data_IF_111482590957
#
_entry.id   IF_111482590957
#
_cell.length_a   1.000
_cell.length_b   1.000
_cell.length_c   1.000
_cell.angle_alpha   90.00
_cell.angle_beta   90.00
_cell.angle_gamma   90.00
#
_symmetry.space_group_name_H-M   'P 1'
#
loop_
_entity.id
_entity.type
_entity.pdbx_description
1 polymer ?
#
# COMPACT_ATOMS: atom_id res chain seq x y z
N UNK A 1 -23.07 -2.07 7.37
CA UNK A 1 -22.75 -0.64 7.68
C UNK A 1 -24.62 -0.27 7.54
N UNK A 2 -24.35 -0.28 6.22
CA UNK A 2 -26.21 0.84 5.66
C UNK A 2 -26.78 0.35 6.24
N UNK A 3 -27.36 -1.39 5.97
CA UNK A 3 -28.54 -2.06 6.21
C UNK A 3 -28.41 -1.59 8.42
N UNK A 4 -27.22 -1.58 9.22
CA UNK A 4 -27.05 -1.73 10.49
C UNK A 4 -27.90 -0.17 10.81
N UNK A 5 -27.43 0.64 10.17
CA UNK A 5 -27.37 2.23 10.94
C UNK A 5 -28.30 2.79 9.92
N UNK A 6 -28.94 2.50 8.94
CA UNK A 6 -29.90 2.89 8.75
C UNK A 6 -29.84 4.79 7.76
N UNK A 7 -28.45 4.89 7.32
CA UNK A 7 -27.54 6.06 6.89
C UNK A 7 -27.85 6.07 5.29
N UNK A 8 -28.23 7.53 4.79
CA UNK A 8 -28.51 7.86 3.57
C UNK A 8 -27.15 7.74 2.60
N UNK A 9 -26.07 7.61 3.45
CA UNK A 9 -24.42 8.21 2.75
C UNK A 9 -23.64 7.86 3.98
N UNK A 10 -22.92 7.08 3.23
CA UNK A 10 -21.52 6.65 3.84
C UNK A 10 -19.99 7.79 3.09
N UNK A 11 -19.43 8.03 4.47
CA UNK A 11 -18.02 8.79 3.95
C UNK A 11 -16.92 7.72 4.12
N UNK A 12 -16.27 7.12 2.90
CA UNK A 12 -15.04 6.59 2.65
C UNK A 12 -13.37 7.48 2.94
N UNK A 13 -12.82 7.38 4.05
CA UNK A 13 -11.54 8.18 4.65
C UNK A 13 -10.19 7.51 4.10
N UNK A 14 -9.67 6.91 5.00
CA UNK A 14 -8.62 6.11 4.97
C UNK A 14 -8.49 4.98 3.96
N UNK A 15 -9.21 4.43 3.68
CA UNK A 15 -10.10 2.93 2.90
C UNK A 15 -9.99 3.50 1.32
N UNK A 16 -9.84 5.14 1.14
CA UNK A 16 -9.48 6.03 -0.60
C UNK A 16 -8.24 6.31 -0.64
N UNK A 17 -7.04 6.30 0.56
CA UNK A 17 -5.92 6.48 0.07
C UNK A 17 -5.13 4.88 -1.13
N UNK A 18 -4.58 5.63 -2.13
CA UNK A 18 -4.27 4.84 -3.03
C UNK A 18 -5.18 4.06 -3.72
N UNK A 19 -6.62 4.24 -3.16
CA UNK A 19 -7.35 3.28 -3.96
C UNK A 19 -8.67 4.24 -4.26
N UNK A 20 -8.36 5.22 -4.98
CA UNK A 20 -9.45 6.09 -5.59
C UNK A 20 -11.07 5.14 -6.20
N UNK A 21 -10.73 4.24 -6.72
CA UNK A 21 -11.52 2.97 -7.35
C UNK A 21 -12.86 2.38 -6.85
N UNK A 22 -12.28 2.41 -5.42
CA UNK A 22 -13.21 2.07 -4.20
C UNK A 22 -14.27 2.98 -4.75
N UNK A 23 -14.39 4.11 -5.14
CA UNK A 23 -15.79 4.84 -5.26
C UNK A 23 -16.51 4.16 -6.46
N UNK A 24 -16.09 3.65 -7.50
CA UNK A 24 -16.50 2.97 -9.18
C UNK A 24 -16.97 1.80 -8.23
N UNK A 25 -16.40 1.05 -7.55
CA UNK A 25 -16.67 -0.38 -7.17
C UNK A 25 -17.82 -0.08 -6.42
N UNK A 26 -17.72 0.66 -5.18
CA UNK A 26 -18.73 0.83 -4.10
C UNK A 26 -20.59 1.40 -5.32
N UNK A 27 -20.23 2.19 -6.09
CA UNK A 27 -21.60 2.48 -7.24
C UNK A 27 -21.46 1.54 -7.91
N UNK A 28 -20.77 0.70 -8.21
CA UNK A 28 -21.44 -0.59 -9.23
C UNK A 28 -21.69 -1.86 -8.28
N UNK A 29 -21.33 -2.28 -6.89
CA UNK A 29 -22.14 -2.84 -6.23
C UNK A 29 -23.38 -2.44 -5.74
N UNK A 30 -23.83 -0.83 -5.46
CA UNK A 30 -24.87 -0.37 -5.12
C UNK A 30 -26.28 -0.47 -6.37
N UNK A 31 -25.57 -0.67 -7.55
CA UNK A 31 -26.50 -0.02 -8.78
C UNK A 31 -26.73 -1.64 -9.26
N UNK A 32 -26.02 -2.30 -9.43
CA UNK A 32 -25.50 -4.30 -10.23
C UNK A 32 -25.97 -5.26 -9.28
N UNK A 33 -25.85 -4.86 -7.90
CA UNK A 33 -25.39 -6.09 -6.97
C UNK A 33 -24.66 -6.60 -6.99
N UNK A 34 -23.31 -6.48 -7.54
CA UNK A 34 -22.28 -7.34 -7.47
C UNK A 34 -20.92 -5.87 -7.59
N UNK A 35 -19.51 -6.46 -6.88
CA UNK A 35 -18.77 -5.49 -7.10
C UNK A 35 -17.54 -6.33 -8.14
N UNK A 36 -17.51 -5.42 -9.32
CA UNK A 36 -16.52 -5.90 -10.21
C UNK A 36 -15.09 -5.92 -9.78
N UNK A 37 -14.20 -5.96 -8.61
CA UNK A 37 -13.06 -6.25 -8.11
C UNK A 37 -12.24 -5.21 -8.40
N UNK A 38 -10.81 -5.59 -8.02
CA UNK A 38 -9.80 -4.66 -8.18
C UNK A 38 -9.92 -3.70 -9.84
N UNK A 39 -9.48 -3.07 -9.98
CA UNK A 39 -9.05 -2.60 -10.97
C UNK A 39 -7.76 -3.27 -11.46
N UNK A 40 -7.64 -3.42 -13.35
CA UNK A 40 -6.35 -3.80 -13.61
C UNK A 40 -5.02 -3.02 -13.60
N UNK A 41 -4.04 -3.69 -13.65
CA UNK A 41 -3.14 -2.85 -13.32
C UNK A 41 -2.78 -1.82 -14.43
N UNK A 42 -3.08 -1.79 -15.84
CA UNK A 42 -3.40 -0.70 -16.51
C UNK A 42 -4.01 0.45 -16.55
N UNK A 43 -5.66 0.14 -15.67
CA UNK A 43 -6.23 1.29 -15.36
C UNK A 43 -5.78 2.00 -14.06
N UNK A 44 -4.87 1.15 -13.33
CA UNK A 44 -4.18 1.87 -12.17
C UNK A 44 -3.00 2.30 -12.60
N UNK A 45 -2.47 2.03 -13.51
CA UNK A 45 -1.26 3.01 -14.55
C UNK A 45 -1.71 4.16 -14.88
N UNK A 46 -2.77 4.13 -15.81
CA UNK A 46 -3.40 5.36 -15.98
C UNK A 46 -3.72 6.39 -14.93
N UNK A 47 -4.45 6.17 -14.18
CA UNK A 47 -4.79 6.70 -13.01
C UNK A 47 -3.75 7.33 -11.89
N UNK A 48 -2.50 6.50 -11.76
CA UNK A 48 -0.96 6.59 -11.28
C UNK A 48 -0.73 8.06 -11.93
N UNK A 49 -0.14 7.97 -13.31
CA UNK A 49 0.02 8.66 -14.36
C UNK A 49 -0.51 10.50 -14.29
N UNK A 50 -1.84 10.29 -14.36
CA UNK A 50 -3.00 11.87 -14.23
C UNK A 50 -2.63 12.35 -12.98
N UNK A 51 -2.34 11.53 -11.80
CA UNK A 51 -2.25 11.49 -10.38
C UNK A 51 -1.24 12.49 -10.13
N UNK A 52 0.10 12.29 -11.11
CA UNK A 52 1.30 12.56 -11.28
C UNK A 52 1.18 14.14 -11.87
N UNK A 53 0.70 13.86 -12.80
CA UNK A 53 0.52 15.20 -13.41
C UNK A 53 -0.14 16.16 -12.27
N UNK A 54 -1.25 15.73 -11.84
CA UNK A 54 -2.02 17.38 -11.12
C UNK A 54 -1.11 17.56 -9.48
N UNK A 55 -0.48 16.57 -9.31
CA UNK A 55 0.22 17.21 -8.26
C UNK A 55 1.75 18.14 -8.34
N UNK A 56 2.36 17.17 -9.39
CA UNK A 56 3.09 18.41 -9.98
C UNK A 56 2.77 20.05 -10.34
N UNK A 57 1.66 20.10 -10.66
CA UNK A 57 0.79 21.32 -11.61
C UNK A 57 0.44 21.68 -10.21
N UNK A 58 -0.12 21.08 -8.75
CA UNK A 58 -0.48 21.67 -7.88
C UNK A 58 0.69 22.34 -6.98
N UNK A 59 1.74 21.37 -7.01
CA UNK A 59 2.95 21.67 -5.71
C UNK A 59 4.49 22.05 -6.81
N UNK A 60 4.42 22.26 -7.70
CA UNK A 60 5.32 22.22 -8.53
C UNK A 60 6.00 21.25 -8.75
N UNK A 61 7.60 20.98 -9.61
CA UNK A 61 8.20 19.58 -9.76
C UNK A 61 8.96 19.11 -8.72
N UNK A 62 9.35 19.79 -7.65
CA UNK A 62 10.37 19.09 -6.70
C UNK A 62 9.24 18.18 -5.60
N UNK A 63 8.36 19.35 -5.12
CA UNK A 63 7.85 19.08 -3.94
C UNK A 63 6.62 17.94 -4.87
N UNK A 64 6.35 18.21 -6.16
CA UNK A 64 5.36 17.20 -6.37
C UNK A 64 5.68 15.91 -6.26
N UNK A 65 6.83 15.87 -7.10
CA UNK A 65 7.36 14.64 -7.18
C UNK A 65 7.41 13.75 -6.12
N UNK A 66 7.95 14.34 -4.97
CA UNK A 66 8.23 13.31 -3.75
C UNK A 66 7.07 13.37 -3.67
N UNK A 67 5.42 14.57 -3.36
CA UNK A 67 4.48 13.37 -2.94
C UNK A 67 3.79 12.43 -3.66
N UNK A 68 4.23 12.95 -5.09
CA UNK A 68 3.64 11.34 -6.19
C UNK A 68 4.57 10.03 -5.79
N UNK A 69 5.54 9.66 -5.84
CA UNK A 69 6.38 8.61 -5.09
C UNK A 69 5.33 7.93 -4.11
N UNK A 70 4.99 9.09 -3.11
CA UNK A 70 4.00 8.30 -2.17
C UNK A 70 2.73 7.40 -2.55
N UNK A 71 2.07 8.08 -3.39
CA UNK A 71 0.81 7.86 -4.04
C UNK A 71 1.11 6.62 -4.85
N UNK A 72 2.21 6.48 -5.50
CA UNK A 72 2.33 5.18 -6.38
C UNK A 72 2.56 4.25 -5.45
N UNK A 73 3.71 4.11 -4.56
CA UNK A 73 3.59 3.50 -3.65
C UNK A 73 2.21 2.60 -2.71
N UNK A 74 1.07 3.62 -2.77
CA UNK A 74 0.31 2.89 -2.13
C UNK A 74 -0.67 2.43 -3.24
N UNK A 75 -0.77 2.93 -4.73
CA UNK A 75 -1.16 2.12 -5.60
C UNK A 75 -0.45 1.18 -6.02
N UNK A 76 0.80 0.62 -6.08
CA UNK A 76 0.98 -0.94 -6.10
C UNK A 76 1.56 -1.60 -4.93
N UNK A 77 0.78 -1.32 -3.67
CA UNK A 77 0.87 -1.77 -2.32
C UNK A 77 0.74 -3.40 -2.28
N UNK A 78 -0.41 -3.92 -3.24
CA UNK A 78 -0.90 -4.99 -3.40
C UNK A 78 -0.19 -5.60 -4.66
N UNK A 79 0.34 -5.21 -5.81
CA UNK A 79 0.82 -5.74 -6.62
C UNK A 79 2.46 -6.88 -6.68
N UNK A 80 2.60 -7.49 -7.68
CA UNK A 80 3.93 -7.97 -7.69
C UNK A 80 4.42 -7.49 -7.98
N UNK A 81 5.83 -7.79 -7.34
CA UNK A 81 7.21 -6.75 -7.44
C UNK A 81 7.64 -5.49 -6.51
N UNK A 82 6.59 -5.22 -5.88
CA UNK A 82 6.54 -3.81 -5.30
C UNK A 82 7.89 -3.65 -4.19
N UNK A 83 8.80 -4.69 -3.89
CA UNK A 83 10.17 -4.39 -3.72
C UNK A 83 10.83 -3.81 -4.78
N UNK A 84 10.80 -4.27 -5.80
CA UNK A 84 12.03 -3.87 -6.83
C UNK A 84 11.21 -2.15 -7.16
N UNK A 85 9.67 -1.99 -7.13
CA UNK A 85 9.53 -1.13 -7.49
C UNK A 85 9.98 0.48 -6.04
N UNK A 86 10.23 -0.31 -4.89
CA UNK A 86 10.52 0.56 -3.67
C UNK A 86 12.01 0.91 -3.81
N UNK A 87 12.75 0.01 -4.02
CA UNK A 87 14.41 -0.05 -4.51
C UNK A 87 14.44 1.34 -5.42
N UNK A 88 13.94 1.51 -7.00
CA UNK A 88 14.22 1.79 -6.91
C UNK A 88 13.49 3.46 -7.23
N UNK A 89 11.84 3.65 -6.85
CA UNK A 89 11.63 4.72 -6.53
C UNK A 89 12.18 6.10 -5.39
N UNK A 90 12.92 5.51 -4.95
CA UNK A 90 13.36 6.52 -4.07
C UNK A 90 14.75 7.14 -4.53
N UNK A 91 15.50 6.55 -5.52
CA UNK A 91 16.26 7.36 -6.29
C UNK A 91 16.03 8.33 -7.07
N UNK A 92 14.80 8.89 -7.58
CA UNK A 92 14.24 9.71 -8.66
C UNK A 92 13.95 10.66 -8.29
N UNK A 93 13.95 11.79 -8.79
CA UNK A 93 14.21 13.31 -8.50
C UNK A 93 13.48 13.97 -9.65
N UNK A 94 13.07 12.90 -10.67
CA UNK A 94 12.52 14.10 -11.76
C UNK A 94 11.04 13.54 -12.37
N UNK A 95 10.11 14.54 -12.77
CA UNK A 95 8.84 13.62 -13.27
C UNK A 95 9.21 12.96 -14.28
N UNK A 96 10.15 13.24 -15.21
CA UNK A 96 10.28 11.92 -16.53
C UNK A 96 10.77 10.48 -16.09
N UNK A 97 11.57 10.67 -15.01
CA UNK A 97 12.18 9.05 -14.17
C UNK A 97 11.30 8.64 -13.98
N UNK A 98 10.25 9.41 -12.73
CA UNK A 98 8.66 8.67 -12.25
C UNK A 98 7.75 8.14 -12.89
N UNK A 99 7.86 8.81 -14.28
CA UNK A 99 6.79 8.10 -15.18
C UNK A 99 7.33 7.33 -15.73
N UNK A 100 8.57 7.10 -16.38
CA UNK A 100 9.37 5.85 -17.15
C UNK A 100 9.41 4.36 -16.27
N UNK A 101 9.64 5.17 -14.61
CA UNK A 101 9.04 4.14 -13.86
C UNK A 101 8.01 3.04 -13.71
N UNK A 102 7.15 4.29 -13.62
CA UNK A 102 6.01 3.40 -13.61
C UNK A 102 4.93 2.97 -14.57
N UNK A 103 5.92 3.24 -15.96
CA UNK A 103 5.28 2.61 -17.30
C UNK A 103 6.28 1.63 -17.58
N UNK A 104 7.42 1.41 -17.07
CA UNK A 104 8.38 0.10 -16.82
C UNK A 104 7.83 -1.16 -15.76
N UNK A 105 7.68 -0.89 -14.53
CA UNK A 105 7.29 -1.60 -13.66
C UNK A 105 5.75 -2.41 -14.24
N UNK A 106 4.52 -1.54 -14.57
CA UNK A 106 3.77 -1.85 -15.00
C UNK A 106 3.77 -2.81 -16.05
N UNK A 107 4.44 -2.66 -16.98
CA UNK A 107 4.93 -3.85 -18.20
C UNK A 107 5.29 -4.31 -17.61
N UNK A 108 6.39 -4.95 -16.72
CA UNK A 108 6.64 -5.98 -16.19
C UNK A 108 5.82 -7.42 -15.34
N UNK A 109 4.67 -6.47 -14.78
CA UNK A 109 3.62 -6.88 -14.02
C UNK A 109 3.16 -7.74 -15.19
N UNK A 110 2.39 -6.90 -15.91
CA UNK A 110 1.59 -7.39 -17.52
C UNK A 110 2.68 -8.77 -18.12
N UNK A 111 3.58 -8.68 -18.29
CA UNK A 111 4.43 -9.30 -18.83
C UNK A 111 4.91 -10.64 -17.62
N UNK A 112 3.97 -10.38 -16.62
CA UNK A 112 4.63 -11.79 -15.61
C UNK A 112 6.30 -11.47 -15.03
N UNK A 113 6.90 -10.79 -15.47
CA UNK A 113 8.37 -11.03 -15.58
C UNK A 113 9.02 -10.70 -14.05
N UNK A 114 8.17 -10.27 -12.80
CA UNK A 114 8.19 -10.91 -11.60
C UNK A 114 8.29 -12.44 -11.00
N UNK A 115 8.70 -12.73 -10.05
CA UNK A 115 8.89 -14.02 -9.92
C UNK A 115 7.74 -13.85 -8.60
N UNK A 116 6.76 -15.17 -8.43
CA UNK A 116 5.95 -15.05 -7.84
C UNK A 116 6.32 -15.13 -6.28
N UNK A 117 5.84 -13.87 -5.64
CA UNK A 117 6.25 -13.76 -3.84
C UNK A 117 5.48 -14.79 -3.22
N UNK A 118 6.12 -16.19 -3.09
CA UNK A 118 5.80 -17.13 -1.25
C UNK A 118 5.22 -15.89 -0.22
N UNK A 119 4.08 -15.99 -0.18
CA UNK A 119 3.29 -15.39 1.10
C UNK A 119 3.62 -16.29 2.54
N UNK A 120 3.84 -17.55 2.12
CA UNK A 120 4.29 -18.22 3.34
C UNK A 120 5.51 -17.66 3.99
N UNK A 121 6.72 -17.18 2.83
CA UNK A 121 8.09 -16.52 3.46
C UNK A 121 7.60 -15.31 4.24
N UNK A 122 6.95 -14.55 3.80
CA UNK A 122 6.39 -13.31 4.33
C UNK A 122 5.76 -13.67 5.74
N UNK A 123 4.92 -14.21 5.79
CA UNK A 123 3.77 -14.57 7.06
C UNK A 123 5.04 -15.22 7.78
N UNK A 124 5.88 -16.00 7.78
CA UNK A 124 6.99 -16.47 8.52
C UNK A 124 7.88 -15.46 9.50
N UNK A 125 8.49 -14.86 8.06
CA UNK A 125 8.82 -13.37 8.98
C UNK A 125 8.55 -12.36 9.75
N UNK A 126 6.90 -12.49 9.72
CA UNK A 126 6.22 -11.52 10.18
C UNK A 126 6.49 -12.11 11.33
N UNK A 127 5.80 -13.59 11.43
CA UNK A 127 5.60 -13.96 13.08
C UNK A 127 6.80 -14.46 13.52
N UNK A 128 8.09 -14.37 12.99
CA UNK A 128 9.03 -14.56 13.70
C UNK A 128 9.71 -13.66 13.78
N UNK A 129 9.75 -12.33 13.46
CA UNK A 129 9.58 -10.91 14.11
C UNK A 129 9.13 -10.33 15.35
N UNK A 130 7.36 -10.83 15.14
CA UNK A 130 6.55 -11.00 16.54
C UNK A 130 6.90 -11.76 17.31
N UNK A 131 7.36 -13.34 17.26
CA UNK A 131 7.68 -13.48 18.19
C UNK A 131 8.69 -13.14 19.29
N UNK A 132 10.13 -12.38 18.56
CA UNK A 132 10.97 -12.24 18.84
C UNK A 132 10.18 -11.03 20.33
N UNK A 133 9.64 -9.91 20.06
CA UNK A 133 8.90 -9.28 20.78
C UNK A 133 8.78 -9.87 21.93
N UNK A 134 7.53 -10.41 21.42
CA UNK A 134 7.01 -11.32 22.55
C UNK A 134 7.80 -12.66 23.78
N UNK A 135 8.71 -12.97 22.90
CA UNK A 135 9.35 -13.66 24.08
C UNK A 135 10.61 -12.74 24.50
N UNK A 136 10.36 -11.56 24.33
CA UNK A 136 11.75 -10.24 24.97
C UNK A 136 10.60 -10.17 26.06
N UNK A 137 9.55 -9.76 25.71
CA UNK A 137 8.54 -9.45 26.69
C UNK A 137 8.54 -10.41 27.82
N UNK A 138 8.59 -11.26 27.77
CA UNK A 138 8.54 -12.71 28.81
C UNK A 138 9.70 -12.35 29.65
N UNK A 139 10.75 -12.10 29.21
CA UNK A 139 12.20 -12.22 29.34
C UNK A 139 12.91 -10.85 30.09
N UNK A 140 11.85 -9.69 30.25
CA UNK A 140 11.70 -8.90 30.85
C UNK A 140 10.99 -8.70 32.02
N UNK A 141 9.40 -9.65 32.00
CA UNK A 141 8.49 -9.88 33.12
C UNK A 141 9.27 -10.77 33.84
N UNK A 142 10.20 -11.91 33.85
CA UNK A 142 10.99 -13.05 34.61
C UNK A 142 12.36 -12.11 35.17
N UNK A 143 12.62 -11.01 34.44
CA UNK A 143 13.78 -10.41 35.00
C UNK A 143 13.35 -9.73 36.41
N UNK A 144 11.77 -8.33 36.08
CA UNK A 144 11.59 -7.50 36.84
C UNK A 144 11.18 -8.02 38.17
N UNK A 145 10.64 -10.01 37.94
CA UNK A 145 9.83 -10.58 39.35
C UNK A 145 11.16 -11.21 40.34
N UNK A 146 12.26 -11.23 39.50
CA UNK A 146 13.14 -11.70 40.61
C UNK A 146 13.94 -10.40 41.08
N UNK A 147 13.86 -9.40 40.44
CA UNK A 147 14.80 -8.30 41.53
C UNK A 147 13.51 -7.62 42.40
N UNK A 148 12.49 -7.95 42.19
CA UNK A 148 11.43 -7.50 43.33
C UNK A 148 11.89 -8.51 44.64
N UNK A 149 12.21 -9.38 44.48
CA UNK A 149 12.48 -10.41 45.90
C UNK A 149 13.90 -10.33 46.33
N UNK A 150 14.38 -9.80 46.05
CA UNK A 150 15.85 -10.10 46.32
C UNK A 150 16.12 -8.34 47.39
N UNK A 151 14.93 -7.36 47.61
CA UNK A 151 15.35 -6.39 48.28
C UNK A 151 14.51 -6.13 49.63
N UNK A 152 14.35 -7.47 49.94
CA UNK A 152 13.94 -7.81 51.63
C UNK A 152 15.20 -8.07 52.19
#
# INVERSE_FOLDING_TARGET
>A
MLDETCCDSVMIARGALGNPFIFKRFNTLMEKGYDPGLPEIEEIKLVALKHIDLLIREYGEISGVDKAKKHIIWYMKNSIGIRNLLDEIFLIHTKEELVELLIFHTEKIQKKLYQEEDLNIYQQKFNNRVLFWLLESEKLEKVSNVTSKLVL
#
